data_IF_818056428486
#
_entry.id   IF_818056428486
#
_cell.length_a   1.000
_cell.length_b   1.000
_cell.length_c   1.000
_cell.angle_alpha   90.00
_cell.angle_beta   90.00
_cell.angle_gamma   90.00
#
_symmetry.space_group_name_H-M   'P 1'
#
loop_
_entity.id
_entity.type
_entity.pdbx_description
1 polymer ?
#
# COMPACT_ATOMS: atom_id res chain seq x y z
N UNK A 1 5.65 9.64 8.98
CA UNK A 1 4.39 9.93 8.53
C UNK A 1 4.07 11.59 8.69
N UNK A 2 3.80 12.34 7.44
CA UNK A 2 3.87 13.86 7.91
C UNK A 2 4.36 14.87 7.23
N UNK A 3 5.56 14.82 6.90
CA UNK A 3 6.29 15.70 5.91
C UNK A 3 5.06 16.60 5.41
N UNK A 4 4.73 16.14 4.18
CA UNK A 4 3.85 16.48 2.65
C UNK A 4 2.46 17.16 3.89
N UNK A 5 1.70 16.42 4.77
CA UNK A 5 0.35 16.91 5.60
C UNK A 5 0.84 18.44 6.10
N UNK A 6 2.54 18.09 6.71
CA UNK A 6 2.97 19.70 7.13
C UNK A 6 2.59 20.93 6.05
N UNK A 7 3.28 20.52 4.85
CA UNK A 7 3.41 21.31 3.95
C UNK A 7 2.06 22.12 3.22
N UNK A 8 1.13 20.79 3.42
CA UNK A 8 0.15 21.20 2.94
C UNK A 8 -1.06 21.81 4.18
N UNK A 9 -1.00 21.53 5.05
CA UNK A 9 -1.89 22.30 6.36
C UNK A 9 -0.95 23.77 6.33
N UNK A 10 0.65 23.97 6.56
CA UNK A 10 0.78 25.22 5.85
C UNK A 10 0.73 26.24 4.85
N UNK A 11 0.54 25.61 3.74
CA UNK A 11 -0.41 26.31 2.37
C UNK A 11 -1.52 26.57 2.80
N UNK A 12 -2.46 25.57 3.25
CA UNK A 12 -3.76 25.59 3.22
C UNK A 12 -4.49 26.84 4.52
N UNK A 13 -3.60 26.96 5.89
CA UNK A 13 -3.48 27.59 6.62
C UNK A 13 -3.46 29.36 6.61
N UNK A 14 -2.35 29.42 5.64
CA UNK A 14 -2.05 30.71 5.79
C UNK A 14 -1.84 31.51 4.12
N UNK A 15 -2.20 30.55 3.35
CA UNK A 15 -2.03 31.02 1.73
C UNK A 15 -1.13 31.26 1.25
N UNK A 16 -0.46 31.03 -0.15
CA UNK A 16 0.62 31.18 -0.60
C UNK A 16 1.12 32.42 -0.60
N UNK A 17 0.20 33.47 -0.30
CA UNK A 17 1.18 35.00 0.14
C UNK A 17 1.83 34.93 1.05
N UNK A 18 1.98 34.14 2.42
CA UNK A 18 2.52 34.67 3.43
C UNK A 18 3.09 33.91 3.91
N UNK A 19 3.96 32.70 3.22
CA UNK A 19 4.86 31.58 3.30
C UNK A 19 6.07 31.94 2.40
N UNK A 20 7.17 32.83 3.12
CA UNK A 20 8.34 32.94 2.40
C UNK A 20 9.05 31.89 1.44
N UNK A 21 9.17 31.70 0.07
CA UNK A 21 10.14 30.90 -0.25
C UNK A 21 11.31 31.18 -0.44
N UNK A 22 12.25 30.17 -0.78
CA UNK A 22 13.55 30.34 -0.91
C UNK A 22 14.56 30.09 0.18
N UNK A 23 15.59 31.34 -0.31
CA UNK A 23 16.99 31.68 0.89
C UNK A 23 16.93 32.34 1.61
N UNK A 24 18.07 32.41 3.19
CA UNK A 24 18.59 34.19 3.52
C UNK A 24 19.69 33.48 3.98
N UNK A 25 20.77 34.15 3.68
CA UNK A 25 21.95 33.57 4.27
C UNK A 25 22.26 32.29 4.14
N UNK A 26 21.98 31.64 2.80
CA UNK A 26 22.37 29.97 2.63
C UNK A 26 21.36 29.50 3.90
N UNK A 27 20.63 29.67 4.09
CA UNK A 27 19.32 28.80 4.46
C UNK A 27 18.20 28.62 4.43
N UNK A 28 17.74 27.37 4.30
CA UNK A 28 16.01 27.30 3.42
C UNK A 28 14.68 28.04 4.02
N UNK A 29 13.92 29.07 3.40
CA UNK A 29 12.96 29.06 4.16
C UNK A 29 11.96 27.23 4.58
N UNK A 30 11.27 27.13 5.55
CA UNK A 30 10.55 26.13 6.04
C UNK A 30 10.17 25.19 5.43
N UNK A 31 9.73 25.73 4.11
CA UNK A 31 8.61 24.81 3.04
C UNK A 31 9.82 24.42 2.29
N UNK A 32 10.83 25.20 2.11
CA UNK A 32 12.09 24.97 0.94
C UNK A 32 13.09 23.89 1.65
N UNK A 33 12.90 24.12 3.28
CA UNK A 33 14.01 23.48 4.06
C UNK A 33 13.52 21.51 4.03
N UNK A 34 11.96 21.85 4.23
CA UNK A 34 11.37 20.73 4.51
C UNK A 34 11.37 19.38 2.81
N UNK A 35 11.23 20.58 1.82
CA UNK A 35 10.77 19.62 0.03
C UNK A 35 12.79 18.81 0.40
N UNK A 36 13.47 19.65 0.32
CA UNK A 36 15.16 19.38 0.24
C UNK A 36 15.54 18.47 1.41
N UNK A 37 15.05 18.65 2.93
CA UNK A 37 15.82 17.48 3.08
C UNK A 37 15.04 16.39 4.57
N UNK A 38 13.16 16.81 4.61
CA UNK A 38 12.32 15.73 4.80
C UNK A 38 12.79 14.49 4.42
N UNK A 39 12.88 13.46 5.30
CA UNK A 39 12.47 11.78 4.53
C UNK A 39 11.46 11.80 4.20
N UNK A 40 11.83 10.92 3.18
CA UNK A 40 10.54 10.23 1.75
C UNK A 40 10.39 8.90 2.23
N UNK A 41 8.89 8.77 2.14
CA UNK A 41 8.07 7.48 2.37
C UNK A 41 7.99 6.98 0.95
N UNK A 42 8.77 5.76 0.88
CA UNK A 42 8.12 5.70 -0.77
C UNK A 42 7.96 4.29 -0.92
N UNK A 43 6.38 4.57 -1.38
CA UNK A 43 5.55 3.31 -1.52
C UNK A 43 5.73 2.71 -3.16
N UNK A 44 6.08 1.24 -3.02
CA UNK A 44 6.00 0.44 -4.38
C UNK A 44 4.76 -0.54 -4.28
N UNK A 45 3.76 -0.27 -4.98
CA UNK A 45 2.52 -1.55 -5.51
C UNK A 45 3.14 -2.63 -6.98
N UNK A 46 3.07 -3.14 -6.88
CA UNK A 46 3.15 -4.26 -8.17
C UNK A 46 1.74 -4.76 -7.67
N UNK A 47 0.62 -5.24 -8.97
CA UNK A 47 -0.43 -5.77 -8.94
C UNK A 47 -0.41 -6.38 -10.41
N UNK A 48 -0.67 -7.54 -10.49
CA UNK A 48 -1.10 -8.82 -11.11
C UNK A 48 -2.36 -9.44 -10.87
N UNK A 49 -3.49 -9.10 -11.97
CA UNK A 49 -4.43 -10.41 -12.09
C UNK A 49 -4.47 -10.88 -13.64
N UNK A 50 -5.20 -11.64 -13.21
CA UNK A 50 -5.46 -12.89 -14.29
C UNK A 50 -6.44 -13.66 -14.07
N UNK A 51 -7.20 -13.68 -15.22
CA UNK A 51 -8.81 -14.09 -15.52
C UNK A 51 -8.94 -14.66 -16.29
N UNK A 52 -9.42 -15.79 -16.31
CA UNK A 52 -9.48 -16.88 -17.09
C UNK A 52 -11.40 -17.60 -17.18
N UNK A 53 -11.92 -17.09 -18.47
CA UNK A 53 -12.94 -17.60 -18.38
C UNK A 53 -13.49 -18.47 -18.99
N UNK A 54 -14.34 -19.95 -18.69
CA UNK A 54 -14.41 -20.63 -20.00
C UNK A 54 -16.34 -21.03 -19.88
N UNK A 55 -16.93 -20.97 -20.63
CA UNK A 55 -18.43 -21.35 -21.11
C UNK A 55 -18.36 -22.28 -22.16
N UNK A 56 -19.57 -23.47 -22.14
CA UNK A 56 -19.44 -24.44 -22.52
C UNK A 56 -20.91 -24.78 -22.58
N UNK A 57 -21.42 -24.90 -24.03
CA UNK A 57 -23.06 -25.42 -24.30
C UNK A 57 -23.32 -26.94 -24.47
N UNK A 58 -23.45 -27.40 -23.34
CA UNK A 58 -23.21 -29.17 -23.20
C UNK A 58 -24.28 -29.52 -23.85
N UNK A 59 -25.53 -28.65 -24.04
CA UNK A 59 -26.81 -29.39 -24.37
C UNK A 59 -27.67 -27.63 -24.50
N UNK A 60 -28.37 -27.19 -25.32
CA UNK A 60 -29.58 -26.39 -26.01
C UNK A 60 -30.46 -25.97 -24.21
N UNK A 61 -30.22 -26.55 -23.53
CA UNK A 61 -30.98 -26.11 -22.51
C UNK A 61 -30.23 -26.08 -21.01
N UNK A 62 -28.79 -26.54 -21.53
CA UNK A 62 -27.55 -26.47 -19.79
C UNK A 62 -26.55 -26.10 -20.58
N UNK A 63 -25.78 -25.10 -19.83
CA UNK A 63 -24.39 -24.48 -19.99
C UNK A 63 -24.06 -24.87 -18.67
N UNK A 64 -22.60 -25.12 -18.71
CA UNK A 64 -21.96 -24.96 -17.72
C UNK A 64 -20.63 -23.69 -17.93
N UNK A 65 -20.48 -22.73 -16.57
CA UNK A 65 -19.72 -22.09 -16.73
C UNK A 65 -18.86 -21.86 -16.18
N UNK A 66 -17.44 -21.75 -15.96
CA UNK A 66 -16.45 -21.40 -15.26
C UNK A 66 -15.57 -20.44 -15.38
N UNK A 67 -15.06 -19.91 -14.28
CA UNK A 67 -14.08 -18.38 -13.79
C UNK A 67 -13.27 -18.60 -12.61
N UNK A 68 -11.37 -18.78 -13.43
CA UNK A 68 -10.67 -18.60 -12.42
C UNK A 68 -10.19 -16.98 -12.30
N UNK A 69 -9.51 -16.54 -10.81
CA UNK A 69 -9.27 -15.54 -10.92
C UNK A 69 -7.94 -15.70 -10.50
N UNK A 70 -6.40 -15.23 -10.77
CA UNK A 70 -5.10 -15.24 -9.64
C UNK A 70 -4.64 -14.10 -9.60
N UNK A 71 -4.71 -13.15 -8.51
CA UNK A 71 -3.81 -12.14 -8.15
C UNK A 71 -2.79 -11.87 -7.12
N UNK A 72 -2.11 -11.39 -7.63
CA UNK A 72 -0.53 -11.03 -6.69
C UNK A 72 -0.49 -9.68 -7.15
N UNK A 73 -0.22 -9.38 -5.17
CA UNK A 73 0.27 -8.15 -4.93
C UNK A 73 1.18 -7.87 -4.30
N UNK A 74 2.40 -7.27 -4.43
CA UNK A 74 3.34 -6.74 -3.73
C UNK A 74 3.33 -5.51 -3.48
N UNK A 75 3.83 -5.19 -2.05
CA UNK A 75 3.74 -3.87 -1.88
C UNK A 75 5.16 -3.73 -1.19
N UNK A 76 6.36 -2.90 -1.52
CA UNK A 76 7.20 -2.83 -0.51
C UNK A 76 7.52 -1.13 -0.46
N UNK A 77 8.15 -0.72 0.84
CA UNK A 77 7.47 0.49 1.25
C UNK A 77 8.98 0.52 2.22
N UNK A 78 9.62 2.13 1.76
CA UNK A 78 10.55 1.99 2.74
C UNK A 78 10.43 3.91 3.05
N UNK A 79 11.06 4.14 4.35
CA UNK A 79 11.15 5.44 5.46
C UNK A 79 12.20 5.54 5.78
N UNK A 80 12.46 7.18 6.28
CA UNK A 80 13.18 7.36 7.29
C UNK A 80 12.45 8.56 8.39
N UNK A 81 13.65 8.69 9.20
CA UNK A 81 13.04 10.01 9.80
C UNK A 81 14.40 10.99 10.01
N UNK A 82 14.06 12.26 9.14
CA UNK A 82 15.46 12.85 9.26
C UNK A 82 14.64 14.54 10.25
N UNK A 83 16.21 14.87 10.44
CA UNK A 83 15.93 16.06 10.85
C UNK A 83 16.29 17.44 9.87
N UNK A 84 15.29 18.69 10.21
CA UNK A 84 15.17 19.72 8.65
C UNK A 84 15.74 20.74 9.90
N UNK A 85 16.69 21.23 9.07
CA UNK A 85 17.35 22.39 9.66
C UNK A 85 17.29 23.46 8.30
N UNK A 86 16.43 25.02 8.78
CA UNK A 86 16.13 26.29 8.28
C UNK A 86 15.81 27.82 9.03
N UNK A 87 15.04 28.31 8.25
CA UNK A 87 14.73 29.40 8.75
C UNK A 87 13.27 29.21 9.24
N UNK A 88 13.04 29.82 10.46
CA UNK A 88 11.97 29.80 10.99
C UNK A 88 10.59 30.43 9.79
N UNK A 89 9.66 30.67 10.36
CA UNK A 89 8.25 31.31 9.28
C UNK A 89 8.89 32.63 9.72
N UNK A 90 9.28 33.45 9.94
CA UNK A 90 9.49 34.73 10.15
C UNK A 90 10.75 35.34 9.29
N UNK A 91 11.95 34.20 9.38
CA UNK A 91 12.99 34.29 8.48
C UNK A 91 13.72 35.44 9.66
N UNK A 92 13.92 35.08 10.41
CA UNK A 92 14.55 35.81 11.57
C UNK A 92 15.52 35.23 12.18
N UNK A 93 15.66 33.80 12.16
CA UNK A 93 17.20 33.20 12.73
C UNK A 93 16.63 31.65 12.20
N UNK A 94 18.05 31.07 11.84
CA UNK A 94 18.00 29.34 11.38
C UNK A 94 17.83 28.71 12.81
N UNK A 95 17.32 27.53 12.58
CA UNK A 95 17.56 26.61 13.73
C UNK A 95 16.29 25.05 13.09
N UNK A 96 16.56 24.22 13.87
CA UNK A 96 15.74 23.03 13.94
C UNK A 96 14.17 23.21 13.40
N UNK A 97 13.50 22.80 12.26
CA UNK A 97 12.23 22.94 11.98
C UNK A 97 11.47 21.82 12.33
N UNK A 98 12.50 21.06 12.23
CA UNK A 98 11.92 19.75 12.59
C UNK A 98 13.62 18.90 13.81
N UNK A 99 13.79 18.70 14.56
CA UNK A 99 14.19 18.27 15.56
C UNK A 99 13.68 16.76 15.85
N UNK A 100 14.47 15.59 15.36
CA UNK A 100 14.54 14.52 15.70
C UNK A 100 15.46 13.99 16.63
N UNK A 101 14.73 13.16 17.85
CA UNK A 101 15.93 12.40 19.17
C UNK A 101 16.66 11.85 18.04
N UNK A 102 15.86 11.01 17.46
CA UNK A 102 16.66 9.35 16.48
C UNK A 102 16.33 9.72 14.99
N UNK A 103 16.72 9.37 14.59
CA UNK A 103 16.96 9.22 12.98
C UNK A 103 16.64 8.13 12.30
N UNK A 104 15.62 7.41 12.68
CA UNK A 104 15.34 5.97 12.71
C UNK A 104 15.48 5.79 10.69
N UNK A 105 15.25 4.77 10.53
CA UNK A 105 14.94 4.20 8.98
C UNK A 105 13.81 2.53 8.85
N UNK A 106 13.24 2.30 8.48
CA UNK A 106 12.20 1.08 8.17
C UNK A 106 12.19 0.89 6.91
N UNK A 107 12.19 -0.37 6.78
CA UNK A 107 10.92 -1.23 5.14
C UNK A 107 10.34 -1.79 6.19
N UNK A 108 9.59 -1.94 5.18
CA UNK A 108 8.28 -2.99 5.32
C UNK A 108 8.30 -3.16 3.82
N UNK A 109 7.72 -4.89 3.64
CA UNK A 109 7.11 -5.67 2.51
C UNK A 109 6.18 -6.65 2.50
N UNK A 110 4.94 -6.30 1.99
CA UNK A 110 3.80 -7.41 2.08
C UNK A 110 3.64 -8.05 0.83
N UNK A 111 3.15 -9.34 0.82
CA UNK A 111 2.97 -9.96 -0.29
C UNK A 111 1.44 -10.84 -0.19
N UNK A 112 0.62 -10.42 -1.21
CA UNK A 112 -0.44 -11.18 -0.92
C UNK A 112 -0.99 -12.07 -2.27
N UNK A 113 -1.51 -13.21 -2.21
CA UNK A 113 -1.93 -14.18 -2.86
C UNK A 113 -3.03 -14.22 -2.85
N UNK A 114 -3.86 -14.56 -4.03
CA UNK A 114 -5.23 -14.45 -4.19
C UNK A 114 -5.74 -15.02 -5.41
N UNK A 115 -6.53 -16.52 -5.09
CA UNK A 115 -7.48 -16.89 -6.20
C UNK A 115 -8.94 -17.22 -5.75
N UNK A 116 -9.74 -17.19 -6.84
CA UNK A 116 -10.83 -17.57 -6.99
C UNK A 116 -11.23 -18.41 -8.03
N UNK A 117 -12.53 -19.18 -7.43
CA UNK A 117 -12.73 -20.51 -9.01
C UNK A 117 -14.09 -20.24 -8.87
N UNK A 118 -14.73 -20.20 -9.62
CA UNK A 118 -16.50 -20.23 -9.47
C UNK A 118 -16.76 -21.38 -10.31
N UNK A 119 -17.52 -22.24 -10.72
CA UNK A 119 -17.91 -22.94 -11.21
C UNK A 119 -19.20 -23.25 -11.02
N UNK A 120 -20.28 -23.26 -12.32
CA UNK A 120 -21.74 -23.35 -11.84
C UNK A 120 -22.61 -23.90 -13.88
N UNK A 121 -23.38 -24.71 -13.33
CA UNK A 121 -24.01 -24.85 -14.41
C UNK A 121 -25.79 -24.63 -14.64
N UNK A 122 -25.91 -23.72 -15.22
CA UNK A 122 -27.29 -23.27 -15.81
C UNK A 122 -28.21 -24.66 -16.61
N UNK A 123 -29.16 -24.80 -16.27
CA UNK A 123 -30.20 -25.43 -16.75
C UNK A 123 -31.50 -24.32 -17.17
N UNK A 124 -31.95 -24.38 -18.25
CA UNK A 124 -32.79 -22.83 -18.67
C UNK A 124 -33.95 -24.10 -19.71
N UNK A 125 -34.95 -24.23 -19.77
CA UNK A 125 -35.90 -25.03 -20.22
C UNK A 125 -37.32 -23.93 -20.24
N UNK A 126 -38.12 -24.39 -21.31
CA UNK A 126 -39.25 -23.33 -21.70
C UNK A 126 -40.07 -25.07 -21.84
N UNK A 127 -41.50 -25.77 -20.99
CA UNK A 127 -42.15 -26.40 -21.57
C UNK A 127 -43.42 -25.57 -22.11
N UNK A 128 -44.00 -26.50 -23.02
CA UNK A 128 -45.37 -26.20 -23.88
C UNK A 128 -45.69 -24.83 -24.25
N UNK A 129 -44.41 -24.21 -24.40
CA UNK A 129 -44.21 -22.59 -24.59
C UNK A 129 -44.88 -21.77 -23.53
N UNK A 130 -45.21 -22.14 -22.55
CA UNK A 130 -46.04 -21.21 -21.17
C UNK A 130 -45.07 -21.38 -20.27
N UNK A 131 -44.36 -22.35 -19.53
CA UNK A 131 -43.73 -22.88 -18.29
C UNK A 131 -42.11 -22.70 -18.82
N UNK A 132 -41.70 -21.86 -17.88
CA UNK A 132 -40.46 -21.16 -17.60
C UNK A 132 -39.77 -21.80 -16.17
N UNK A 133 -38.70 -22.71 -16.70
CA UNK A 133 -37.66 -23.38 -15.29
C UNK A 133 -36.47 -23.19 -15.97
N UNK A 134 -35.78 -22.30 -14.69
CA UNK A 134 -34.55 -22.27 -14.13
C UNK A 134 -33.92 -22.41 -13.41
N UNK A 135 -33.18 -23.21 -13.32
CA UNK A 135 -31.96 -23.70 -12.36
C UNK A 135 -30.62 -23.55 -12.47
N UNK A 136 -29.88 -23.11 -11.29
CA UNK A 136 -28.59 -22.54 -11.27
C UNK A 136 -28.23 -23.44 -10.20
N UNK A 137 -26.82 -23.99 -10.34
CA UNK A 137 -26.06 -25.16 -9.09
C UNK A 137 -24.96 -24.75 -9.30
N UNK A 138 -23.95 -24.29 -8.25
CA UNK A 138 -22.90 -23.59 -8.57
C UNK A 138 -21.87 -24.25 -6.68
N UNK A 139 -20.63 -23.93 -7.29
CA UNK A 139 -19.42 -24.27 -6.53
C UNK A 139 -18.69 -22.84 -6.49
N UNK A 140 -18.23 -22.23 -5.74
CA UNK A 140 -17.15 -21.31 -5.17
C UNK A 140 -15.70 -21.71 -4.22
N UNK A 141 -14.98 -21.24 -4.74
CA UNK A 141 -13.94 -21.49 -3.55
C UNK A 141 -12.58 -20.15 -4.00
N UNK A 142 -12.13 -19.42 -2.50
CA UNK A 142 -10.82 -18.67 -2.59
C UNK A 142 -9.82 -19.32 -1.53
N UNK A 143 -8.97 -19.05 -1.92
CA UNK A 143 -7.62 -18.71 -1.12
C UNK A 143 -6.94 -17.68 -0.89
N UNK A 144 -6.71 -17.30 0.31
CA UNK A 144 -5.39 -16.36 0.40
C UNK A 144 -4.13 -16.10 1.00
N UNK A 145 -3.19 -16.12 0.49
CA UNK A 145 -2.39 -16.21 1.15
C UNK A 145 -1.45 -14.74 1.50
N UNK A 146 -1.42 -14.23 2.91
CA UNK A 146 -0.73 -12.97 3.21
C UNK A 146 0.64 -13.21 3.75
N UNK A 147 1.64 -12.65 3.44
CA UNK A 147 3.37 -12.46 4.23
C UNK A 147 3.46 -10.83 4.27
N UNK A 148 4.26 -10.92 5.50
CA UNK A 148 4.22 -9.41 5.53
C UNK A 148 6.02 -9.33 6.42
N UNK A 149 6.53 -8.32 6.73
CA UNK A 149 7.70 -8.48 7.00
C UNK A 149 8.16 -7.13 6.85
N UNK A 150 8.71 -6.49 8.44
CA UNK A 150 9.08 -5.20 8.78
C UNK A 150 10.32 -5.24 9.45
N UNK A 151 11.52 -4.15 9.02
CA UNK A 151 12.43 -3.94 9.64
C UNK A 151 12.84 -2.49 10.40
N UNK A 152 12.75 -2.34 11.33
CA UNK A 152 13.39 -0.62 11.74
C UNK A 152 14.71 -0.84 12.71
N UNK A 153 15.51 0.38 11.96
CA UNK A 153 16.51 0.52 12.78
C UNK A 153 16.98 1.50 13.55
N UNK A 154 17.77 2.06 14.36
CA UNK A 154 17.53 3.88 14.17
C UNK A 154 19.01 4.00 14.17
N UNK A 155 19.16 5.40 14.26
CA UNK A 155 20.88 6.46 14.56
C UNK A 155 21.07 6.20 12.57
N UNK A 156 20.92 6.77 11.70
CA UNK A 156 21.30 6.72 10.22
C UNK A 156 22.81 7.13 10.47
N UNK A 157 23.77 6.58 9.69
CA UNK A 157 24.85 7.29 9.81
C UNK A 157 24.75 8.35 8.70
N UNK A 158 23.94 8.26 7.79
CA UNK A 158 23.50 9.80 7.10
C UNK A 158 22.34 9.69 6.69
N UNK A 159 21.55 10.79 6.74
CA UNK A 159 20.34 10.99 6.19
C UNK A 159 19.98 10.96 4.58
N UNK A 160 20.72 10.80 4.07
CA UNK A 160 20.82 11.12 2.62
C UNK A 160 20.91 9.44 2.26
N UNK A 161 20.97 8.50 3.03
CA UNK A 161 21.16 7.34 2.64
C UNK A 161 20.71 6.43 3.54
N UNK A 162 19.27 6.30 3.92
CA UNK A 162 18.48 5.78 4.42
C UNK A 162 18.40 4.13 4.68
N UNK A 163 19.47 3.37 4.67
CA UNK A 163 19.60 2.56 4.62
C UNK A 163 20.02 1.34 5.86
N UNK A 164 19.35 0.23 6.10
CA UNK A 164 19.49 -0.56 7.02
C UNK A 164 20.33 -0.93 7.85
N UNK A 165 21.49 -1.23 6.61
CA UNK A 165 22.72 -1.53 7.28
C UNK A 165 23.86 -0.14 7.23
N UNK A 166 23.14 1.04 7.24
CA UNK A 166 24.24 2.16 7.54
C UNK A 166 23.20 2.76 8.39
N UNK A 167 23.82 2.46 9.87
CA UNK A 167 22.97 2.06 11.21
C UNK A 167 23.99 2.44 11.79
N UNK A 168 23.69 3.00 13.38
CA UNK A 168 24.81 2.52 14.26
C UNK A 168 23.98 2.69 15.74
N UNK A 169 22.71 2.71 15.38
CA UNK A 169 21.85 2.46 17.19
C UNK A 169 22.35 0.89 17.95
N UNK A 170 21.78 1.42 19.06
CA UNK A 170 21.52 0.40 19.99
C UNK A 170 20.51 -1.02 18.89
N UNK A 171 21.03 -1.86 19.33
CA UNK A 171 20.48 -3.59 19.10
C UNK A 171 19.08 -3.69 19.46
N UNK A 172 19.33 -3.19 20.81
CA UNK A 172 18.10 -3.58 21.86
C UNK A 172 16.81 -2.32 21.00
N UNK A 173 17.32 -1.41 20.58
CA UNK A 173 16.06 -0.56 19.82
C UNK A 173 15.88 -0.95 18.26
N UNK A 174 16.23 -2.02 17.77
CA UNK A 174 15.76 -2.50 16.63
C UNK A 174 14.51 -2.88 16.31
N UNK A 175 13.38 -3.01 15.50
CA UNK A 175 12.19 -3.68 15.77
C UNK A 175 12.28 -4.16 14.25
N UNK A 176 12.49 -5.41 14.36
CA UNK A 176 11.62 -6.56 13.28
C UNK A 176 10.58 -7.44 13.64
N UNK A 177 9.07 -7.32 12.64
CA UNK A 177 8.67 -8.06 12.58
C UNK A 177 7.98 -9.15 11.59
N UNK A 178 7.60 -9.86 11.67
CA UNK A 178 6.88 -10.53 10.66
C UNK A 178 5.45 -11.21 10.95
N UNK A 179 4.49 -11.44 9.86
CA UNK A 179 3.36 -11.90 10.34
C UNK A 179 2.92 -12.93 8.84
N UNK A 180 2.39 -14.08 9.08
CA UNK A 180 1.64 -14.54 7.57
C UNK A 180 0.96 -15.19 8.09
N UNK A 181 -0.28 -15.40 7.20
CA UNK A 181 -1.88 -15.47 7.30
C UNK A 181 -2.42 -15.88 6.23
N UNK A 182 -2.89 -16.99 6.35
CA UNK A 182 -3.57 -17.63 5.19
C UNK A 182 -5.21 -17.80 5.38
N UNK A 183 -5.98 -18.15 4.58
CA UNK A 183 -7.52 -18.20 4.51
C UNK A 183 -8.01 -18.63 3.23
N UNK A 184 -8.64 -19.87 3.68
CA UNK A 184 -9.60 -20.28 2.69
C UNK A 184 -10.88 -20.54 2.73
N UNK A 185 -11.54 -20.51 1.64
CA UNK A 185 -13.26 -20.56 1.62
C UNK A 185 -14.00 -21.26 0.66
N UNK A 186 -14.52 -21.99 1.12
CA UNK A 186 -15.37 -23.02 0.11
C UNK A 186 -16.91 -23.00 -0.24
N UNK A 187 -17.60 -22.63 -1.14
CA UNK A 187 -19.02 -22.61 -0.70
C UNK A 187 -19.94 -23.42 -1.73
N UNK A 188 -21.21 -23.58 -1.84
CA UNK A 188 -22.22 -24.03 -2.32
C UNK A 188 -23.44 -22.88 -2.56
N UNK A 189 -23.94 -23.20 -4.02
CA UNK A 189 -24.88 -22.19 -4.29
C UNK A 189 -25.72 -22.53 -4.88
N UNK A 190 -26.93 -22.29 -5.03
CA UNK A 190 -28.20 -23.12 -5.89
C UNK A 190 -29.12 -21.99 -5.93
N UNK A 191 -30.13 -21.74 -7.14
CA UNK A 191 -30.61 -21.03 -7.59
C UNK A 191 -32.02 -21.76 -8.04
#
# INVERSE_FOLDING_TARGET
>A
ADSYSNVYQYLWRWGSFFIPSGTIDGNDFRVVAMQKQAARKVVVRDQLRLNAYLKANITKDLTFNADFTYEIQNMNSSSADNSVYGMNWMGVSPGYIVNKSSTDTWRDNSKRNMWTANAYLNYNKTFNDVHNLGVMLGVNGEDMYYDYFYAQRPELYSETMPELNLTYGDEKKWAINSSTQARASAGYFGR
#
